data_IF_011849204870
#
_entry.id   IF_011849204870
#
_cell.length_a   1.000
_cell.length_b   1.000
_cell.length_c   1.000
_cell.angle_alpha   90.00
_cell.angle_beta   90.00
_cell.angle_gamma   90.00
#
_symmetry.space_group_name_H-M   'P 1'
#
loop_
_entity.id
_entity.type
_entity.pdbx_description
1 polymer ?
#
# COMPACT_ATOMS: atom_id res chain seq x y z
N UNK A 1 5.75 6.85 -33.64
CA UNK A 1 4.16 7.65 -33.28
C UNK A 1 3.49 6.37 -33.63
N UNK A 2 2.28 5.57 -32.33
CA UNK A 2 1.64 4.80 -32.72
C UNK A 2 0.62 5.35 -34.06
N UNK A 3 0.06 4.54 -34.56
CA UNK A 3 -0.87 4.10 -35.56
C UNK A 3 -2.31 5.07 -35.14
N UNK A 4 -2.98 5.40 -35.77
CA UNK A 4 -3.84 5.89 -35.68
C UNK A 4 -5.09 5.07 -35.07
N UNK A 5 -5.16 3.82 -35.41
CA UNK A 5 -6.02 2.70 -34.91
C UNK A 5 -6.12 2.32 -33.52
N UNK A 6 -4.52 3.01 -32.69
CA UNK A 6 -4.30 2.71 -31.49
C UNK A 6 -4.35 3.98 -30.57
N UNK A 7 -4.91 4.87 -31.13
CA UNK A 7 -5.51 5.94 -29.95
C UNK A 7 -6.73 6.33 -30.12
N UNK A 8 -7.89 5.64 -30.97
CA UNK A 8 -9.34 5.46 -30.56
C UNK A 8 -9.74 4.26 -30.30
N UNK A 9 -10.64 4.42 -29.28
CA UNK A 9 -10.95 3.42 -28.91
C UNK A 9 -12.75 3.11 -28.50
N UNK A 10 -13.13 3.80 -29.02
CA UNK A 10 -14.54 3.62 -29.46
C UNK A 10 -15.16 3.68 -30.78
N UNK A 11 -15.86 3.04 -31.27
CA UNK A 11 -16.45 3.31 -32.72
C UNK A 11 -18.07 3.00 -32.53
N UNK A 12 -18.50 4.47 -33.12
CA UNK A 12 -19.70 3.98 -33.08
C UNK A 12 -20.48 3.50 -33.85
N UNK A 13 -21.70 2.56 -33.83
CA UNK A 13 -22.02 1.72 -34.51
C UNK A 13 -22.81 1.96 -35.42
N UNK A 14 -23.20 3.42 -35.95
CA UNK A 14 -24.57 3.66 -36.77
C UNK A 14 -23.20 4.19 -37.78
N UNK A 15 -22.24 5.29 -37.44
CA UNK A 15 -21.25 5.88 -38.10
C UNK A 15 -20.23 5.60 -38.59
N UNK A 16 -19.50 4.33 -38.03
CA UNK A 16 -18.54 3.45 -37.89
C UNK A 16 -17.22 4.63 -37.72
N UNK A 17 -17.89 5.75 -37.13
CA UNK A 17 -16.48 6.81 -37.04
C UNK A 17 -15.90 6.13 -35.76
N UNK A 18 -14.51 6.44 -35.40
CA UNK A 18 -13.22 5.97 -34.28
C UNK A 18 -13.39 7.41 -33.83
N UNK A 19 -13.58 7.17 -32.20
CA UNK A 19 -13.67 8.42 -31.30
C UNK A 19 -12.89 8.08 -29.85
N UNK A 20 -12.50 9.28 -29.68
CA UNK A 20 -11.40 9.08 -28.11
C UNK A 20 -12.16 9.52 -27.14
N UNK A 21 -13.31 8.75 -26.38
CA UNK A 21 -13.95 8.55 -25.14
C UNK A 21 -13.46 8.47 -23.66
N UNK A 22 -12.85 7.59 -24.50
CA UNK A 22 -11.70 6.51 -22.94
C UNK A 22 -10.54 7.04 -22.69
N UNK A 23 -10.48 7.41 -21.52
CA UNK A 23 -9.07 8.05 -20.95
C UNK A 23 -8.48 7.31 -19.55
N UNK A 24 -7.11 7.13 -19.19
CA UNK A 24 -6.69 6.50 -18.41
C UNK A 24 -5.85 8.20 -17.83
N UNK A 25 -6.88 8.22 -16.28
CA UNK A 25 -6.63 9.55 -15.79
C UNK A 25 -5.34 9.40 -14.88
N UNK A 26 -4.17 10.36 -14.99
CA UNK A 26 -3.24 10.69 -14.35
C UNK A 26 -2.47 11.31 -13.34
N UNK A 27 -2.37 11.98 -12.34
CA UNK A 27 -2.09 12.86 -11.55
C UNK A 27 -0.46 13.38 -12.39
N UNK A 28 -0.53 15.00 -12.03
CA UNK A 28 0.11 15.76 -12.92
C UNK A 28 1.65 15.05 -12.47
N UNK A 29 1.91 15.25 -11.90
CA UNK A 29 3.28 14.88 -11.09
C UNK A 29 3.84 13.82 -11.45
N UNK A 30 2.90 12.49 -11.71
CA UNK A 30 3.18 10.84 -12.19
C UNK A 30 3.00 10.88 -13.88
N UNK A 31 2.96 11.92 -14.46
CA UNK A 31 2.64 12.23 -16.03
C UNK A 31 3.83 11.28 -16.68
N UNK A 32 4.99 11.97 -16.06
CA UNK A 32 6.27 11.17 -16.63
C UNK A 32 6.62 9.62 -16.41
N UNK A 33 5.95 8.66 -15.85
CA UNK A 33 6.19 8.01 -15.45
C UNK A 33 5.26 7.24 -16.18
N UNK A 34 4.08 7.81 -17.30
CA UNK A 34 3.31 7.38 -18.57
C UNK A 34 4.32 7.40 -19.55
N UNK A 35 4.37 5.97 -20.32
CA UNK A 35 5.35 5.09 -21.20
C UNK A 35 4.73 4.71 -22.34
N UNK A 36 3.78 4.35 -22.33
CA UNK A 36 2.73 4.13 -23.32
C UNK A 36 1.30 3.97 -23.31
N UNK A 37 0.35 4.32 -23.69
CA UNK A 37 -0.96 4.20 -23.47
C UNK A 37 -1.47 3.74 -25.46
N UNK A 38 -2.14 2.43 -25.17
CA UNK A 38 -2.62 2.38 -26.67
C UNK A 38 -4.27 1.54 -26.02
N UNK A 39 -4.60 1.30 -27.70
CA UNK A 39 -6.20 0.75 -27.92
C UNK A 39 -5.49 -0.54 -27.80
N UNK A 40 -5.80 -1.62 -27.36
CA UNK A 40 -5.66 -3.18 -28.10
C UNK A 40 -6.64 -3.69 -29.16
N UNK A 41 -6.31 -3.38 -29.87
CA UNK A 41 -7.36 -4.29 -31.09
C UNK A 41 -7.10 -5.26 -31.53
N UNK A 42 -8.33 -5.72 -31.39
CA UNK A 42 -8.51 -7.71 -31.07
C UNK A 42 -9.00 -8.47 -30.20
N UNK A 43 -8.93 -7.91 -28.68
CA UNK A 43 -9.58 -7.75 -27.51
C UNK A 43 -11.31 -7.85 -27.93
N UNK A 44 -11.63 -8.90 -28.31
CA UNK A 44 -13.05 -9.10 -27.94
C UNK A 44 -13.59 -8.91 -26.68
N UNK A 45 -14.09 -8.04 -26.27
CA UNK A 45 -14.64 -7.12 -25.22
C UNK A 45 -16.16 -7.19 -25.96
N UNK A 46 -17.42 -7.58 -25.43
CA UNK A 46 -18.41 -7.74 -26.05
C UNK A 46 -19.04 -6.56 -26.41
N UNK A 47 -18.30 -5.33 -26.31
CA UNK A 47 -18.45 -4.08 -26.20
C UNK A 47 -18.19 -3.12 -27.36
N UNK A 48 -18.73 -1.76 -27.58
CA UNK A 48 -18.10 -0.92 -28.92
C UNK A 48 -17.08 -0.31 -28.23
N UNK A 49 -16.30 -0.72 -27.23
CA UNK A 49 -15.35 -0.16 -26.46
C UNK A 49 -13.90 -0.94 -27.23
N UNK A 50 -12.89 -0.23 -27.83
CA UNK A 50 -11.48 -1.38 -26.87
C UNK A 50 -11.02 -1.03 -26.20
N UNK A 51 -10.60 -2.58 -25.12
CA UNK A 51 -9.61 -2.00 -24.09
C UNK A 51 -8.68 -1.34 -24.41
N UNK A 52 -8.13 -0.54 -23.18
CA UNK A 52 -7.08 0.28 -22.97
C UNK A 52 -5.74 0.00 -22.31
N UNK A 53 -4.92 0.14 -22.64
CA UNK A 53 -3.85 -0.09 -21.54
C UNK A 53 -2.75 0.86 -21.52
N UNK A 54 -2.48 1.27 -20.53
CA UNK A 54 -1.63 2.08 -20.12
C UNK A 54 -0.63 1.34 -19.16
N UNK A 55 0.90 1.57 -19.92
CA UNK A 55 2.11 0.71 -19.07
C UNK A 55 2.32 1.99 -18.51
N UNK A 56 2.91 2.27 -16.76
CA UNK A 56 3.26 2.58 -16.32
C UNK A 56 4.43 2.39 -15.23
N UNK A 57 5.57 3.40 -15.05
CA UNK A 57 6.39 3.14 -14.29
C UNK A 57 6.30 3.96 -12.89
N UNK A 58 5.60 3.60 -11.70
CA UNK A 58 4.84 4.49 -11.03
C UNK A 58 5.81 3.57 -9.89
N UNK A 59 6.33 4.86 -8.71
CA UNK A 59 7.03 4.12 -7.49
C UNK A 59 6.19 4.93 -6.66
N UNK A 60 5.30 3.49 -6.07
CA UNK A 60 5.12 3.39 -4.99
C UNK A 60 5.86 3.22 -3.16
N UNK A 61 5.73 4.32 -2.97
CA UNK A 61 6.48 4.55 -1.90
C UNK A 61 5.77 3.72 -0.76
N UNK A 62 6.51 2.98 0.20
CA UNK A 62 5.89 2.04 1.25
C UNK A 62 4.86 2.92 2.31
N UNK A 63 4.08 2.43 2.56
CA UNK A 63 3.24 2.94 3.59
C UNK A 63 3.93 3.49 4.85
N UNK A 64 3.90 5.38 5.20
CA UNK A 64 4.62 5.41 6.54
C UNK A 64 3.85 4.49 7.26
N UNK A 65 4.65 3.56 8.16
CA UNK A 65 4.21 2.91 9.04
C UNK A 65 4.03 4.04 10.64
N UNK A 66 2.97 3.98 10.69
CA UNK A 66 2.58 4.97 12.02
C UNK A 66 2.89 4.18 13.19
N UNK A 67 3.87 4.16 13.38
CA UNK A 67 4.62 3.32 14.57
C UNK A 67 3.96 3.76 15.75
N UNK A 68 2.94 2.40 16.21
CA UNK A 68 2.28 2.53 16.94
C UNK A 68 2.90 2.26 18.34
N UNK A 69 3.09 3.95 19.46
CA UNK A 69 4.36 3.83 20.45
C UNK A 69 4.25 2.71 21.29
N UNK A 70 5.73 2.22 20.63
CA UNK A 70 5.75 0.95 21.98
C UNK A 70 5.41 1.24 23.23
N UNK A 71 4.03 0.46 23.95
CA UNK A 71 3.70 0.97 24.91
C UNK A 71 4.59 0.18 25.67
N UNK A 72 5.94 0.88 26.30
CA UNK A 72 6.58 0.41 27.49
C UNK A 72 5.81 0.17 28.76
N UNK A 73 5.70 -1.40 29.27
CA UNK A 73 5.08 -1.31 30.10
C UNK A 73 5.85 -1.27 31.49
N UNK A 74 5.75 0.27 31.87
CA UNK A 74 6.96 0.19 33.29
C UNK A 74 6.17 -0.34 34.35
N UNK A 75 6.63 -0.73 34.89
CA UNK A 75 6.58 -1.84 36.06
C UNK A 75 6.52 -0.89 37.21
N UNK A 76 5.41 -0.50 38.02
CA UNK A 76 5.49 0.39 39.05
C UNK A 76 6.53 0.02 40.45
N UNK A 77 7.98 0.62 40.31
CA UNK A 77 8.41 0.16 41.28
C UNK A 77 8.49 0.94 42.54
N UNK A 78 7.79 2.29 42.50
CA UNK A 78 7.88 3.06 43.83
C UNK A 78 8.21 2.55 45.30
N UNK A 79 7.20 1.51 44.97
CA UNK A 79 7.31 0.81 46.85
C UNK A 79 8.87 -0.10 47.13
N UNK A 80 9.41 -0.08 46.41
CA UNK A 80 11.02 -0.48 46.28
C UNK A 80 11.60 0.67 46.60
N UNK A 81 11.40 1.61 46.85
CA UNK A 81 12.54 2.87 47.75
C UNK A 81 12.56 2.60 49.26
N UNK A 82 11.54 1.85 49.82
CA UNK A 82 11.08 1.41 51.37
C UNK A 82 12.08 0.44 51.26
N UNK A 83 13.30 0.50 52.41
CA UNK A 83 14.09 -0.76 52.82
C UNK A 83 13.44 -2.52 53.26
N UNK A 84 12.30 -1.62 53.72
CA UNK A 84 11.43 -3.07 54.33
C UNK A 84 10.52 -3.59 53.11
N UNK A 85 10.32 -2.98 52.20
CA UNK A 85 9.61 -3.78 51.27
C UNK A 85 10.18 -4.31 50.30
N UNK A 86 11.79 -3.67 50.15
CA UNK A 86 12.43 -4.20 48.56
C UNK A 86 13.49 -5.12 49.40
N UNK A 87 13.59 -5.53 51.14
CA UNK A 87 14.17 -6.83 51.91
C UNK A 87 13.14 -7.78 51.94
N UNK A 88 11.92 -7.42 52.18
CA UNK A 88 10.99 -8.66 52.10
C UNK A 88 10.80 -9.39 50.57
N UNK A 89 11.09 -7.85 49.56
CA UNK A 89 10.84 -8.73 48.25
C UNK A 89 12.05 -9.57 48.08
N UNK A 90 13.23 -9.24 48.17
CA UNK A 90 14.31 -9.79 48.52
C UNK A 90 14.93 -11.21 48.99
N UNK A 91 13.84 -11.37 50.14
CA UNK A 91 13.85 -12.88 51.25
C UNK A 91 12.86 -13.59 50.23
N UNK A 92 12.00 -12.93 49.54
CA UNK A 92 10.93 -13.95 48.46
C UNK A 92 11.46 -14.10 47.45
N UNK A 93 11.92 -13.13 47.00
CA UNK A 93 12.85 -14.30 45.70
C UNK A 93 13.67 -15.33 46.09
N UNK A 94 14.76 -15.10 46.79
CA UNK A 94 15.61 -16.07 47.55
C UNK A 94 14.53 -17.81 47.68
N UNK A 95 14.16 -17.16 48.76
CA UNK A 95 12.96 -18.36 48.57
C UNK A 95 12.34 -19.33 47.50
N UNK A 96 11.87 -18.79 46.59
CA UNK A 96 11.08 -19.12 45.53
C UNK A 96 11.98 -19.53 44.35
N UNK A 97 13.45 -19.41 44.17
CA UNK A 97 14.85 -19.11 43.52
C UNK A 97 15.53 -20.11 44.19
N UNK A 98 15.28 -20.57 45.18
CA UNK A 98 16.09 -21.77 45.48
C UNK A 98 16.17 -23.38 44.46
N UNK A 99 17.29 -23.62 44.41
CA UNK A 99 17.17 -24.99 43.37
C UNK A 99 15.98 -26.12 44.12
N UNK A 100 15.11 -26.52 43.09
CA UNK A 100 14.38 -27.66 43.80
C UNK A 100 15.23 -28.73 43.52
N UNK A 101 15.75 -29.69 44.70
CA UNK A 101 16.50 -31.03 45.03
C UNK A 101 16.00 -32.17 44.35
#
# INVERSE_FOLDING_TARGET
RLPTRNRTFWMHPRSKHWHLMDYVIVRKKDRQDVRVTKAMCGAECWTDHRLIRSKLNLRIQPPRRLYAKKIQHKLDVAKLKHTTTKDAFVNSLEVQLQPIS
#
